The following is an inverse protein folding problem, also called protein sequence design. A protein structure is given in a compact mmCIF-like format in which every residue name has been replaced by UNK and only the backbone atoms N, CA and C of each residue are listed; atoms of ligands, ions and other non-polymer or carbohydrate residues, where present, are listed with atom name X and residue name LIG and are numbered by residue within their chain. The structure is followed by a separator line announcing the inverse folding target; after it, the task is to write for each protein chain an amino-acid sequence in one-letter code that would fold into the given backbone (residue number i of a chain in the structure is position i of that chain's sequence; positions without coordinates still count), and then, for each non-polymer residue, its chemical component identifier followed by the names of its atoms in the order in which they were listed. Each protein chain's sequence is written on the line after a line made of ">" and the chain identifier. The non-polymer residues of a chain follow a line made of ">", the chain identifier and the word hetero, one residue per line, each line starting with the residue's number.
data_IF_847420203098
#
_entry.id   IF_847420203098
#
_cell.length_a   1.000
_cell.length_b   1.000
_cell.length_c   1.000
_cell.angle_alpha   90.00
_cell.angle_beta   90.00
_cell.angle_gamma   90.00
#
_symmetry.space_group_name_H-M   'P 1'
#
loop_
_entity.id
_entity.type
_entity.pdbx_description
1 polymer ?
#
# COMPACT_ATOMS: atom_id res chain seq x y z
N UNK A 1 10.75 -49.52 2.95
CA UNK A 1 9.92 -48.83 3.83
C UNK A 1 10.84 -47.22 4.16
N UNK A 2 11.60 -47.11 4.24
CA UNK A 2 11.64 -45.84 5.10
C UNK A 2 11.89 -44.72 3.45
N UNK A 3 12.28 -45.02 2.20
CA UNK A 3 12.41 -44.10 0.84
C UNK A 3 10.93 -43.58 0.80
N UNK A 4 9.75 -44.40 0.89
CA UNK A 4 8.35 -43.98 0.27
C UNK A 4 7.99 -43.08 1.72
N UNK A 5 8.30 -43.27 3.02
CA UNK A 5 8.10 -41.96 4.12
C UNK A 5 8.57 -40.71 3.66
N UNK A 6 9.90 -40.91 3.17
CA UNK A 6 10.73 -39.48 3.04
C UNK A 6 10.38 -38.90 2.17
N UNK A 7 9.56 -39.70 0.96
CA UNK A 7 8.64 -38.79 -0.35
C UNK A 7 7.46 -38.75 0.15
N UNK A 8 6.69 -38.87 0.90
CA UNK A 8 5.49 -39.03 1.48
C UNK A 8 5.70 -37.56 2.43
N UNK A 9 6.90 -37.58 3.15
CA UNK A 9 6.52 -36.04 4.46
C UNK A 9 7.20 -35.31 3.73
N UNK A 10 8.26 -35.13 2.07
CA UNK A 10 8.56 -34.20 1.55
C UNK A 10 7.10 -33.59 0.48
N UNK A 11 6.41 -34.39 0.22
CA UNK A 11 5.36 -33.69 -0.53
C UNK A 11 4.41 -33.34 0.26
N UNK A 12 4.22 -33.60 1.55
CA UNK A 12 3.63 -32.92 2.27
C UNK A 12 4.08 -31.48 2.72
N UNK A 13 5.10 -31.09 3.18
CA UNK A 13 5.83 -30.35 2.83
C UNK A 13 5.39 -29.10 1.86
N UNK A 14 5.80 -29.57 0.95
CA UNK A 14 5.81 -28.94 -0.47
C UNK A 14 4.20 -28.18 -0.56
N UNK A 15 3.04 -29.04 -0.41
CA UNK A 15 1.64 -28.81 -0.12
C UNK A 15 1.57 -27.95 0.64
N UNK A 16 1.94 -27.70 2.18
CA UNK A 16 1.57 -27.06 3.18
C UNK A 16 2.05 -25.56 2.73
N UNK A 17 3.64 -25.96 2.39
CA UNK A 17 4.24 -24.19 1.75
C UNK A 17 3.67 -23.43 0.78
N UNK A 18 3.32 -24.23 -0.34
CA UNK A 18 2.84 -23.95 -1.96
C UNK A 18 1.01 -23.13 -1.06
N UNK A 19 0.61 -24.32 -0.16
CA UNK A 19 -0.71 -23.63 0.31
C UNK A 19 -0.62 -22.19 0.96
N UNK A 20 0.51 -21.89 2.21
CA UNK A 20 1.18 -21.02 2.72
C UNK A 20 1.13 -19.38 1.40
N UNK A 21 1.58 -20.24 0.22
CA UNK A 21 2.17 -19.04 -0.74
C UNK A 21 0.65 -18.51 -1.33
N UNK A 22 0.00 -19.05 -1.40
CA UNK A 22 -1.53 -18.78 -1.90
C UNK A 22 -2.49 -18.06 -1.09
N UNK A 23 -2.38 -18.92 0.30
CA UNK A 23 -2.92 -17.28 1.47
C UNK A 23 -1.78 -16.02 1.62
N UNK A 24 -1.20 -16.17 1.24
CA UNK A 24 -0.02 -14.66 1.46
C UNK A 24 -0.88 -13.98 0.19
N UNK A 25 -0.62 -14.61 -1.17
CA UNK A 25 -1.05 -14.02 -1.98
C UNK A 25 -2.32 -12.99 -2.07
N UNK A 26 -3.31 -14.18 -1.42
CA UNK A 26 -4.69 -13.61 -1.32
C UNK A 26 -4.99 -12.63 -0.77
N UNK A 27 -3.92 -12.45 0.79
CA UNK A 27 -4.12 -11.46 1.78
C UNK A 27 -3.43 -10.37 1.13
N UNK A 28 -2.20 -10.03 0.46
CA UNK A 28 -1.70 -9.01 -0.34
C UNK A 28 -2.84 -8.62 -1.53
N UNK A 29 -3.57 -9.15 -2.29
CA UNK A 29 -4.97 -8.49 -3.30
C UNK A 29 -5.66 -8.19 -2.22
N UNK A 30 -6.38 -8.65 -1.24
CA UNK A 30 -7.41 -7.93 -0.15
C UNK A 30 -6.45 -6.45 0.29
N UNK A 31 -5.25 -6.29 0.57
CA UNK A 31 -4.60 -5.58 1.13
C UNK A 31 -4.85 -4.64 -0.37
N UNK A 32 -4.13 -4.26 -1.73
CA UNK A 32 -4.32 -3.91 -2.64
C UNK A 32 -5.12 -3.00 -2.49
N UNK A 33 -6.75 -4.51 -2.71
CA UNK A 33 -8.15 -3.45 -2.86
C UNK A 33 -8.29 -3.17 -1.93
N UNK A 34 -8.34 -3.18 -0.69
CA UNK A 34 -8.46 -2.09 0.62
C UNK A 34 -7.88 -0.92 0.29
N UNK A 35 -6.48 -0.77 -0.04
CA UNK A 35 -5.84 0.61 -0.41
C UNK A 35 -6.79 1.05 -1.83
N UNK A 36 -6.70 0.39 -2.84
CA UNK A 36 -7.37 1.04 -4.17
C UNK A 36 -8.41 1.70 -3.58
N UNK A 37 -9.61 0.84 -2.53
CA UNK A 37 -10.98 1.84 -2.32
C UNK A 37 -10.58 2.93 -1.07
N UNK A 38 -9.85 3.00 -0.84
CA UNK A 38 -9.61 4.02 0.19
C UNK A 38 -9.75 5.37 -0.56
N UNK A 39 -10.75 6.22 -0.29
CA UNK A 39 -10.96 7.64 -0.37
C UNK A 39 -11.26 8.65 1.23
N UNK A 40 -10.35 9.56 0.86
CA UNK A 40 -10.23 10.74 1.28
C UNK A 40 -11.27 11.34 1.85
N UNK A 41 -11.84 11.29 2.92
CA UNK A 41 -13.15 12.47 3.30
C UNK A 41 -13.29 13.47 4.03
N UNK A 42 -14.63 14.41 3.61
CA UNK A 42 -14.45 15.51 3.32
C UNK A 42 -13.96 16.25 5.04
N UNK A 43 -14.31 15.23 5.77
CA UNK A 43 -13.63 15.60 7.62
C UNK A 43 -12.36 15.07 8.17
N UNK A 44 -12.13 14.57 7.00
CA UNK A 44 -10.27 13.68 7.50
C UNK A 44 -9.50 14.69 6.90
N UNK A 45 -8.67 14.66 8.17
CA UNK A 45 -7.10 15.50 7.92
C UNK A 45 -6.07 14.79 7.04
N UNK A 46 -5.74 15.40 6.44
CA UNK A 46 -3.80 14.78 5.64
C UNK A 46 -3.70 13.87 6.22
N UNK A 47 -3.38 13.82 7.62
CA UNK A 47 -2.10 13.13 8.82
C UNK A 47 -3.25 11.80 8.44
N UNK A 48 -4.64 12.08 9.51
CA UNK A 48 -4.95 10.78 9.09
C UNK A 48 -5.61 10.13 8.10
N UNK A 49 -5.93 10.75 7.02
CA UNK A 49 -5.81 9.65 5.93
C UNK A 49 -3.96 8.88 5.57
N UNK A 50 -3.34 9.95 5.75
CA UNK A 50 -2.19 9.20 5.55
C UNK A 50 -1.70 8.55 6.01
N UNK A 51 -2.01 8.14 7.65
CA UNK A 51 -1.57 7.53 8.35
C UNK A 51 -2.70 6.00 8.30
N UNK A 52 -4.27 6.20 7.67
CA UNK A 52 -4.67 4.54 6.72
C UNK A 52 -4.11 3.96 6.08
N UNK A 53 -3.42 4.96 5.03
CA UNK A 53 -2.70 4.32 3.38
C UNK A 53 -1.16 3.82 3.90
N UNK A 54 -0.46 4.50 4.88
CA UNK A 54 0.61 4.12 5.68
C UNK A 54 -0.24 2.65 6.23
N UNK A 55 -1.09 2.41 7.31
CA UNK A 55 -1.04 1.22 7.92
C UNK A 55 -1.43 -0.02 6.61
N UNK A 56 -2.51 0.37 5.66
CA UNK A 56 -2.24 -0.68 4.82
C UNK A 56 -0.91 -0.85 4.31
N UNK A 57 -0.30 -0.06 3.37
CA UNK A 57 1.55 -0.11 2.86
C UNK A 57 1.99 -1.12 3.72
N UNK A 58 2.32 -0.90 5.02
CA UNK A 58 3.25 -1.86 5.94
C UNK A 58 2.82 -3.27 5.84
N UNK A 59 0.90 -3.60 5.81
CA UNK A 59 0.47 -4.42 6.19
C UNK A 59 1.40 -5.09 4.81
N UNK A 60 1.12 -4.95 3.61
CA UNK A 60 1.71 -5.00 2.12
C UNK A 60 3.16 -5.71 2.71
N UNK A 61 4.16 -4.62 3.06
CA UNK A 61 5.49 -4.93 3.54
C UNK A 61 5.72 -5.57 3.95
N UNK A 62 5.15 -6.19 4.88
CA UNK A 62 5.32 -7.20 6.54
C UNK A 62 5.03 -8.67 5.20
N UNK A 63 4.28 -8.96 4.12
CA UNK A 63 4.10 -9.85 3.48
C UNK A 63 5.02 -9.99 2.55
N UNK A 64 6.21 -9.44 2.01
CA UNK A 64 7.37 -9.53 1.66
C UNK A 64 7.32 -8.69 0.20
N UNK A 65 6.17 -8.06 -0.09
CA UNK A 65 5.61 -7.39 -1.15
C UNK A 65 5.93 -5.70 -1.06
N UNK A 66 6.87 -5.65 -2.05
CA UNK A 66 7.14 -4.12 -2.40
C UNK A 66 5.83 -3.11 -2.59
N UNK A 67 6.33 -1.77 -1.47
CA UNK A 67 5.03 -1.04 -1.77
C UNK A 67 5.42 0.40 -1.81
N UNK A 68 5.59 1.54 -2.75
CA UNK A 68 6.28 2.30 -2.74
C UNK A 68 5.99 3.83 -2.57
N UNK A 69 6.30 4.78 -2.02
CA UNK A 69 6.01 6.01 -1.26
C UNK A 69 5.07 6.71 -2.77
N UNK A 70 5.91 6.75 -4.05
CA UNK A 70 5.11 7.18 -5.29
C UNK A 70 3.52 6.69 -5.07
N UNK A 71 3.16 5.27 -4.84
CA UNK A 71 2.11 4.93 -4.62
C UNK A 71 1.11 5.99 -3.79
N UNK A 72 1.40 6.23 -2.65
CA UNK A 72 0.88 6.52 -1.65
C UNK A 72 0.97 8.28 -2.38
N UNK A 73 1.37 8.87 -2.91
CA UNK A 73 1.45 10.50 -3.39
C UNK A 73 0.54 10.45 -4.50
N UNK A 74 0.40 9.41 -5.39
CA UNK A 74 -0.42 9.56 -6.54
C UNK A 74 -1.96 9.24 -5.83
N UNK A 75 -2.24 8.05 -4.81
CA UNK A 75 -3.21 7.87 -3.80
C UNK A 75 -3.86 9.64 -3.33
N UNK A 76 -3.08 10.21 -2.97
CA UNK A 76 -3.90 11.43 -2.25
C UNK A 76 -3.71 12.55 -3.19
N UNK A 77 -3.08 12.55 -4.26
CA UNK A 77 -3.69 13.38 -5.16
C UNK A 77 -4.79 13.06 -5.87
N UNK A 78 -4.90 12.02 -6.17
CA UNK A 78 -6.30 11.01 -6.85
C UNK A 78 -7.91 11.54 -5.69
N UNK A 79 -7.67 11.20 -4.40
CA UNK A 79 -8.88 11.41 -3.34
C UNK A 79 -8.73 12.30 -2.44
N UNK A 80 -7.60 13.32 -2.69
CA UNK A 80 -7.69 14.46 -1.78
C UNK A 80 -9.56 15.31 -2.36
N UNK A 81 -9.88 15.95 -1.16
CA UNK A 81 -10.75 16.64 -1.39
C UNK A 81 -10.35 18.16 -1.94
N UNK A 82 -11.58 18.33 -2.65
CA UNK A 82 -11.29 19.86 -3.34
C UNK A 82 -10.94 20.91 -2.28
N UNK A 83 -10.66 20.66 -0.88
CA UNK A 83 -10.05 21.88 -0.22
C UNK A 83 -8.48 22.14 -0.35
N UNK A 84 -7.79 20.95 -1.03
CA UNK A 84 -6.29 20.44 -0.97
C UNK A 84 -6.91 21.01 -2.30
N UNK A 85 -6.94 21.51 -3.41
CA UNK A 85 -6.78 21.93 -4.38
C UNK A 85 -5.94 22.76 -4.91
N UNK A 86 -5.92 24.10 -4.67
CA UNK A 86 -5.05 25.14 -4.18
C UNK A 86 -3.78 24.60 -4.22
N UNK A 87 -3.59 23.98 -2.79
CA UNK A 87 -2.14 23.49 -2.54
C UNK A 87 -1.67 22.65 -3.36
N UNK A 88 -2.34 21.36 -3.99
CA UNK A 88 -1.72 20.52 -4.86
C UNK A 88 -1.57 21.44 -5.95
N UNK A 89 -1.92 22.41 -6.52
CA UNK A 89 -2.25 23.28 -7.84
C UNK A 89 -0.87 24.15 -8.00
N UNK A 90 -0.66 24.58 -6.82
CA UNK A 90 0.89 25.18 -6.11
C UNK A 90 2.32 24.22 -6.01
N UNK A 91 1.96 23.15 -5.72
CA UNK A 91 2.94 21.86 -5.65
C UNK A 91 3.23 21.29 -7.30
N UNK A 92 2.09 21.21 -7.88
CA UNK A 92 2.54 20.75 -9.27
C UNK A 92 3.37 21.95 -9.87
N UNK A 93 2.67 23.03 -10.12
CA UNK A 93 3.41 24.54 -10.62
C UNK A 93 4.69 24.55 -10.34
N UNK A 94 5.30 23.86 -9.15
CA UNK A 94 6.63 24.27 -8.81
C UNK A 94 7.68 23.48 -8.96
N UNK A 95 6.88 21.74 -8.99
CA UNK A 95 7.99 20.22 -9.41
C UNK A 95 7.23 19.52 -10.30
N UNK A 96 7.89 19.22 -11.07
CA UNK A 96 7.65 17.67 -11.69
C UNK A 96 6.94 16.38 -10.71
N UNK A 97 5.75 16.01 -11.04
CA UNK A 97 4.98 15.20 -10.35
C UNK A 97 5.57 13.82 -10.15
N UNK A 98 6.35 13.42 -10.90
CA UNK A 98 7.47 12.39 -10.74
C UNK A 98 8.49 12.51 -9.53
N UNK A 99 9.12 13.75 -9.10
CA UNK A 99 9.93 14.32 -8.06
C UNK A 99 9.64 14.88 -6.40
N UNK A 100 8.00 14.66 -7.17
CA UNK A 100 7.57 14.71 -5.59
C UNK A 100 7.34 14.24 -4.53
N UNK A 101 8.10 13.94 -3.35
CA UNK A 101 8.23 13.03 -2.81
C UNK A 101 6.85 13.24 -1.23
N UNK A 102 6.63 12.28 -1.01
CA UNK A 102 5.69 12.02 0.09
C UNK A 102 5.74 12.66 1.51
N UNK A 103 7.08 12.99 1.65
CA UNK A 103 7.34 14.01 2.99
C UNK A 103 6.81 15.34 2.60
N UNK A 104 7.32 15.95 1.15
CA UNK A 104 6.75 17.33 0.99
C UNK A 104 4.94 17.53 0.61
N UNK A 105 4.74 16.15 -0.05
CA UNK A 105 3.06 16.80 -0.26
C UNK A 105 2.41 16.80 1.09
N UNK A 106 2.68 15.61 2.50
CA UNK A 106 1.93 15.83 3.45
C UNK A 106 2.76 17.77 3.91
N UNK A 107 3.55 17.90 4.19
CA UNK A 107 3.63 18.96 4.55
C UNK A 107 3.26 20.38 3.80
N UNK A 108 3.11 20.43 2.50
CA UNK A 108 1.93 21.11 1.95
C UNK A 108 0.72 21.34 2.32
N UNK A 109 0.09 19.93 1.84
CA UNK A 109 -1.27 19.95 2.83
C UNK A 109 -1.64 19.66 3.72
N UNK A 110 -0.93 19.83 5.19
CA UNK A 110 -0.91 20.33 6.08
C UNK A 110 -0.64 21.84 6.73
N UNK A 111 -0.27 22.49 6.22
CA UNK A 111 -0.13 23.92 6.07
C UNK A 111 -1.27 24.55 5.81
#
# INVERSE_FOLDING_TARGET
>A
MALKITKATWDYFKEEYAGNERIRGMQVLNLIREFELQRMKDSETIKEYSNKLLSIANRVRLLGIEFSDFQMVEKILITAPERYEASITTLQNTKDLSMITLVELLHTLQA
#
